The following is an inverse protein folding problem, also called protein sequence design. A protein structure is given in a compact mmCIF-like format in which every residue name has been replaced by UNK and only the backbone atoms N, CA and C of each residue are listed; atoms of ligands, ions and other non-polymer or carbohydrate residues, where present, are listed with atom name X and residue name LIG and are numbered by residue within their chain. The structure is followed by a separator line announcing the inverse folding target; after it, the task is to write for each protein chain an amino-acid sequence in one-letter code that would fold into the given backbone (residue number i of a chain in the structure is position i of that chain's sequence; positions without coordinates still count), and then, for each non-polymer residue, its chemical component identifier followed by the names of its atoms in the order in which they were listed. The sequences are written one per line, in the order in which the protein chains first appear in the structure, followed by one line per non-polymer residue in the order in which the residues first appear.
data_IF_734718329424
#
_entry.id   IF_734718329424
#
_cell.length_a   1.000
_cell.length_b   1.000
_cell.length_c   1.000
_cell.angle_alpha   90.00
_cell.angle_beta   90.00
_cell.angle_gamma   90.00
#
_symmetry.space_group_name_H-M   'P 1'
#
loop_
_entity.id
_entity.type
_entity.pdbx_description
1 polymer ?
#
# COMPACT_ATOMS: atom_id res chain seq x y z
N UNK A 1 -17.36 -53.47 40.21
CA UNK A 1 -18.29 -53.08 39.23
C UNK A 1 -18.51 -51.25 39.37
N UNK A 2 -18.31 -50.67 40.29
CA UNK A 2 -18.67 -49.36 40.40
C UNK A 2 -17.59 -48.59 39.79
N UNK A 3 -16.10 -48.98 40.11
CA UNK A 3 -14.81 -48.42 39.63
C UNK A 3 -14.75 -48.47 38.19
N UNK A 4 -15.20 -49.63 37.52
CA UNK A 4 -15.08 -49.70 36.16
C UNK A 4 -15.65 -49.03 35.34
N UNK A 5 -17.26 -48.47 35.88
CA UNK A 5 -18.21 -47.42 35.60
C UNK A 5 -18.05 -46.25 35.63
N UNK A 6 -17.07 -45.89 36.17
CA UNK A 6 -16.54 -44.41 36.67
C UNK A 6 -15.56 -44.18 35.42
N UNK A 7 -14.53 -45.28 35.80
CA UNK A 7 -13.88 -44.80 34.23
C UNK A 7 -13.65 -44.96 33.15
N UNK A 8 -14.71 -45.62 32.70
CA UNK A 8 -15.45 -45.73 31.45
C UNK A 8 -16.36 -44.79 31.02
N UNK A 9 -17.37 -43.65 32.17
CA UNK A 9 -17.94 -42.20 31.88
C UNK A 9 -16.45 -41.27 31.99
N UNK A 10 -15.66 -41.78 32.98
CA UNK A 10 -14.31 -40.44 32.51
C UNK A 10 -13.65 -40.69 31.11
N UNK A 11 -13.49 -41.97 30.40
CA UNK A 11 -12.94 -41.96 29.38
C UNK A 11 -14.28 -41.32 28.61
N UNK A 12 -15.47 -41.99 28.17
CA UNK A 12 -15.93 -40.86 27.53
C UNK A 12 -16.35 -39.65 27.29
N UNK A 13 -16.42 -39.26 28.77
CA UNK A 13 -16.36 -37.32 28.69
C UNK A 13 -14.90 -36.81 27.99
N UNK A 14 -13.80 -37.45 28.63
CA UNK A 14 -12.59 -36.98 27.42
C UNK A 14 -12.45 -36.94 26.37
N UNK A 15 -13.13 -38.12 26.04
CA UNK A 15 -13.17 -38.50 24.18
C UNK A 15 -14.26 -37.39 23.19
N UNK A 16 -15.19 -36.89 23.94
CA UNK A 16 -16.11 -36.31 23.66
C UNK A 16 -15.67 -34.92 23.76
N UNK A 17 -14.96 -34.07 24.83
CA UNK A 17 -14.22 -33.11 24.92
C UNK A 17 -12.91 -33.12 23.17
N UNK A 18 -12.26 -34.11 23.81
CA UNK A 18 -11.12 -34.12 22.02
C UNK A 18 -11.71 -34.02 21.26
N UNK A 19 -12.90 -34.72 20.97
CA UNK A 19 -13.57 -34.43 19.74
C UNK A 19 -14.42 -33.05 19.26
N UNK A 20 -14.92 -32.34 20.46
CA UNK A 20 -15.25 -30.76 20.18
C UNK A 20 -14.15 -29.87 19.62
N UNK A 21 -13.08 -30.74 19.68
CA UNK A 21 -11.69 -29.29 19.31
C UNK A 21 -11.31 -29.61 17.98
N UNK A 22 -11.72 -30.66 17.94
CA UNK A 22 -11.08 -31.27 16.12
C UNK A 22 -11.95 -31.15 15.21
N UNK A 23 -13.27 -30.43 15.83
CA UNK A 23 -14.09 -29.92 14.45
C UNK A 23 -13.24 -28.85 13.24
N UNK A 24 -13.26 -29.68 12.18
CA UNK A 24 -12.45 -29.49 10.70
C UNK A 24 -11.44 -27.79 11.35
N UNK A 25 -10.65 -28.23 12.47
CA UNK A 25 -9.57 -26.70 12.67
C UNK A 25 -8.94 -27.30 11.18
N UNK A 26 -8.13 -27.77 10.29
CA UNK A 26 -7.40 -28.38 9.58
C UNK A 26 -8.14 -27.98 8.16
N UNK A 27 -9.54 -27.96 8.31
CA UNK A 27 -10.07 -27.59 6.75
C UNK A 27 -9.42 -25.81 6.15
N UNK A 28 -8.56 -25.77 5.43
CA UNK A 28 -8.75 -23.92 5.33
C UNK A 28 -9.40 -23.16 4.77
N UNK A 29 -11.03 -23.68 4.27
CA UNK A 29 -11.47 -23.22 3.78
C UNK A 29 -12.85 -22.54 5.02
N UNK A 30 -12.72 -23.48 6.36
CA UNK A 30 -13.65 -23.20 7.49
C UNK A 30 -12.84 -22.11 7.96
N UNK A 31 -11.82 -21.47 7.93
CA UNK A 31 -11.03 -20.31 8.40
C UNK A 31 -11.08 -19.70 7.45
N UNK A 32 -11.42 -19.50 6.17
CA UNK A 32 -11.31 -18.51 5.17
C UNK A 32 -12.91 -17.52 5.06
N UNK A 33 -12.60 -16.78 6.53
CA UNK A 33 -13.25 -16.10 6.74
C UNK A 33 -13.06 -14.58 5.62
N UNK A 34 -14.28 -14.76 4.60
CA UNK A 34 -14.05 -13.48 3.45
C UNK A 34 -14.11 -12.12 4.25
N UNK A 35 -14.18 -10.95 4.01
CA UNK A 35 -14.43 -9.52 4.45
C UNK A 35 -15.77 -9.46 4.50
N UNK A 36 -16.47 -10.02 3.46
CA UNK A 36 -18.48 -10.03 3.04
C UNK A 36 -18.78 -11.17 3.94
N UNK A 37 -18.30 -12.42 4.72
CA UNK A 37 -18.39 -13.06 5.33
C UNK A 37 -18.76 -12.57 7.33
N UNK A 38 -17.76 -11.57 7.23
CA UNK A 38 -17.83 -10.87 8.38
C UNK A 38 -18.01 -9.33 8.70
N UNK A 39 -19.02 -9.07 7.34
CA UNK A 39 -19.85 -7.50 7.10
C UNK A 39 -18.59 -6.48 7.18
N UNK A 40 -17.86 -6.91 7.15
CA UNK A 40 -16.27 -6.03 6.31
C UNK A 40 -17.25 -5.03 5.28
N UNK A 41 -17.34 -5.91 4.04
CA UNK A 41 -17.74 -5.11 2.59
C UNK A 41 -19.35 -5.62 1.89
N UNK A 42 -19.54 -4.73 1.04
CA UNK A 42 -20.78 -4.89 0.69
C UNK A 42 -20.99 -6.15 0.37
N UNK A 43 -22.46 -7.18 0.31
CA UNK A 43 -22.43 -8.10 0.04
C UNK A 43 -22.28 -8.18 -1.52
N UNK A 44 -22.08 -9.27 -2.13
CA UNK A 44 -21.60 -9.68 -3.21
C UNK A 44 -23.41 -9.43 -4.26
N UNK A 45 -22.57 -8.43 -5.63
CA UNK A 45 -23.99 -8.17 -6.24
C UNK A 45 -24.97 -7.26 -6.00
N UNK A 46 -24.48 -6.28 -4.44
CA UNK A 46 -25.08 -5.07 -3.87
C UNK A 46 -24.95 -4.02 -4.40
N UNK A 47 -23.83 -3.49 -5.05
CA UNK A 47 -23.72 -2.75 -5.42
C UNK A 47 -23.90 -2.48 -7.07
N UNK A 48 -24.04 -1.04 -7.40
CA UNK A 48 -24.88 -1.07 -8.65
C UNK A 48 -23.55 -1.34 -9.53
N UNK A 49 -24.06 -1.53 -10.87
CA UNK A 49 -23.35 -1.87 -12.26
C UNK A 49 -21.77 -0.84 -12.35
N UNK A 50 -20.89 -1.34 -12.59
CA UNK A 50 -19.85 -0.82 -13.28
C UNK A 50 -20.14 0.02 -14.32
N UNK A 51 -20.09 1.60 -14.23
CA UNK A 51 -19.95 2.42 -15.31
C UNK A 51 -19.16 3.86 -15.27
N UNK A 52 -17.53 3.12 -14.65
CA UNK A 52 -16.40 4.03 -15.56
C UNK A 52 -15.22 2.99 -15.19
N UNK A 53 -13.97 3.17 -15.68
CA UNK A 53 -12.56 2.95 -15.56
C UNK A 53 -11.93 3.69 -14.60
N UNK A 54 -10.65 2.96 -14.34
CA UNK A 54 -10.23 3.90 -13.15
C UNK A 54 -9.71 5.36 -13.75
N UNK A 55 -9.27 4.55 -15.55
CA UNK A 55 -8.41 6.03 -16.21
C UNK A 55 -9.55 6.83 -16.51
N UNK A 56 -10.77 6.68 -16.86
CA UNK A 56 -11.31 7.53 -16.96
C UNK A 56 -12.38 8.60 -15.87
N UNK A 57 -12.16 7.70 -14.46
CA UNK A 57 -12.66 8.54 -13.69
C UNK A 57 -11.29 9.42 -13.41
N UNK A 58 -10.14 9.18 -13.61
CA UNK A 58 -8.70 9.84 -13.70
C UNK A 58 -9.16 11.49 -14.58
N UNK A 59 -9.43 10.96 -15.73
CA UNK A 59 -9.23 12.36 -16.80
C UNK A 59 -10.89 12.58 -16.28
N UNK A 60 -11.84 12.39 -16.00
CA UNK A 60 -13.36 13.20 -15.53
C UNK A 60 -12.69 14.27 -14.58
N UNK A 61 -12.19 13.77 -13.80
CA UNK A 61 -12.03 14.42 -12.42
C UNK A 61 -10.64 15.14 -12.37
N UNK A 62 -9.43 15.48 -13.81
CA UNK A 62 -8.80 15.80 -13.35
C UNK A 62 -7.99 17.08 -12.72
N UNK A 63 -8.90 17.83 -12.93
CA UNK A 63 -9.40 19.37 -11.53
C UNK A 63 -8.69 19.09 -10.75
N UNK A 64 -9.07 17.92 -9.56
CA UNK A 64 -8.72 17.41 -8.64
C UNK A 64 -7.46 17.47 -8.58
N UNK A 65 -6.54 16.37 -9.40
CA UNK A 65 -5.50 15.90 -8.81
C UNK A 65 -4.44 16.81 -9.44
N UNK A 66 -4.47 18.15 -10.58
CA UNK A 66 -3.12 18.65 -10.24
C UNK A 66 -2.51 19.37 -9.68
N UNK A 67 -3.86 19.85 -8.83
CA UNK A 67 -3.35 21.13 -7.81
C UNK A 67 -3.27 20.10 -6.63
N UNK A 68 -2.36 20.64 -5.28
CA UNK A 68 -2.08 19.61 -4.22
C UNK A 68 -2.99 19.62 -3.31
N UNK A 69 -3.48 18.75 -2.78
CA UNK A 69 -4.60 18.10 -1.26
C UNK A 69 -6.05 19.10 -1.99
N UNK A 70 -6.15 19.30 -3.19
CA UNK A 70 -7.82 19.28 -3.63
C UNK A 70 -8.97 17.81 -4.01
N UNK A 71 -9.77 18.14 -3.71
CA UNK A 71 -10.74 16.80 -3.98
C UNK A 71 -12.06 17.85 -4.31
N UNK A 72 -13.30 16.58 -4.44
CA UNK A 72 -14.55 16.58 -4.92
C UNK A 72 -15.34 15.41 -4.17
N UNK A 73 -16.40 15.90 -3.42
CA UNK A 73 -17.49 14.97 -2.45
C UNK A 73 -18.43 14.27 -4.28
N UNK A 74 -18.44 13.00 -4.33
CA UNK A 74 -19.39 12.14 -5.38
C UNK A 74 -20.39 12.30 -4.76
N UNK A 75 -21.39 13.03 -5.68
CA UNK A 75 -22.96 12.71 -5.03
C UNK A 75 -23.77 11.70 -5.97
N UNK A 76 -23.32 10.80 -6.65
CA UNK A 76 -23.94 10.10 -7.81
C UNK A 76 -23.46 8.97 -7.83
N UNK A 77 -24.16 7.65 -7.96
CA UNK A 77 -23.40 6.25 -8.25
C UNK A 77 -22.39 6.81 -9.34
N UNK A 78 -21.08 6.83 -9.08
CA UNK A 78 -19.66 6.02 -9.88
C UNK A 78 -19.11 5.14 -9.55
N UNK A 79 -19.39 3.80 -10.07
CA UNK A 79 -18.80 2.68 -9.85
C UNK A 79 -17.40 2.23 -11.05
N UNK A 80 -16.56 1.46 -10.29
CA UNK A 80 -15.73 1.43 -10.93
C UNK A 80 -14.97 -0.06 -10.38
N UNK A 81 -14.14 -1.05 -11.07
CA UNK A 81 -13.58 -2.11 -10.46
C UNK A 81 -12.10 -1.80 -10.89
N UNK A 82 -11.34 -2.97 -9.62
CA UNK A 82 -9.90 -2.55 -10.19
C UNK A 82 -9.32 -4.08 -9.13
N UNK A 83 -8.14 -4.42 -9.44
CA UNK A 83 -7.66 -5.56 -8.85
C UNK A 83 -6.58 -4.57 -7.54
N UNK A 84 -6.83 -5.17 -6.45
CA UNK A 84 -5.86 -4.88 -5.14
C UNK A 84 -3.99 -5.00 -5.58
N UNK A 85 -3.42 -4.64 -6.11
CA UNK A 85 -1.69 -4.75 -6.57
C UNK A 85 -1.07 -4.20 -5.53
N UNK A 86 -1.07 -3.63 -4.23
CA UNK A 86 -0.53 -2.88 -3.07
C UNK A 86 -1.52 -3.41 -2.22
N UNK A 87 -0.91 -3.87 -1.14
CA UNK A 87 -1.52 -3.07 0.31
C UNK A 87 -0.95 -3.52 1.67
N UNK A 88 -1.24 -3.11 2.96
CA UNK A 88 -0.30 -2.77 3.77
C UNK A 88 0.10 -4.37 4.82
N UNK A 89 0.53 -5.38 3.56
CA UNK A 89 0.63 -6.31 4.54
C UNK A 89 2.02 -6.41 4.58
N UNK A 90 2.94 -5.69 4.13
CA UNK A 90 4.43 -5.57 3.97
C UNK A 90 4.87 -4.49 5.05
N UNK A 91 3.96 -3.62 5.52
CA UNK A 91 3.87 -2.54 6.61
C UNK A 91 4.53 -1.33 6.24
N UNK A 92 4.58 -0.97 4.54
CA UNK A 92 5.09 -0.28 3.83
C UNK A 92 4.29 1.41 3.34
N UNK A 93 3.04 0.94 3.67
CA UNK A 93 2.15 0.85 3.02
C UNK A 93 0.88 1.34 3.72
N UNK A 94 0.84 2.24 4.78
CA UNK A 94 -0.13 2.47 5.85
C UNK A 94 -1.44 2.74 5.37
N UNK A 95 -2.58 2.35 5.86
CA UNK A 95 -4.06 2.56 5.75
C UNK A 95 -4.27 2.44 4.47
N UNK A 96 -3.58 1.96 3.32
CA UNK A 96 -3.56 2.16 2.19
C UNK A 96 -3.81 0.81 1.40
N UNK A 97 -4.83 0.54 0.47
CA UNK A 97 -4.82 0.00 -1.04
C UNK A 97 -4.28 0.35 -1.88
N UNK A 98 -3.68 -0.60 -3.17
CA UNK A 98 -4.20 -0.05 -4.61
C UNK A 98 -4.85 -0.86 -5.03
N UNK A 99 -5.44 0.06 -6.09
CA UNK A 99 -6.39 -0.64 -6.90
C UNK A 99 -5.83 -0.06 -8.42
N UNK A 100 -5.87 -1.29 -9.40
CA UNK A 100 -5.29 -1.33 -10.43
C UNK A 100 -6.61 -1.44 -11.51
N UNK A 101 -6.56 -0.99 -12.73
CA UNK A 101 -7.34 -1.12 -13.91
C UNK A 101 -6.61 -1.48 -15.29
N UNK A 102 -6.64 -2.39 -15.85
CA UNK A 102 -5.92 -2.71 -16.94
C UNK A 102 -7.14 -3.19 -18.22
N UNK A 103 -7.45 -2.12 -18.66
CA UNK A 103 -8.31 -1.80 -20.52
C UNK A 103 -7.14 -2.83 -21.35
N UNK A 104 -7.10 -3.67 -22.11
CA UNK A 104 -6.13 -3.86 -23.14
C UNK A 104 -6.82 -3.24 -24.31
N UNK A 105 -8.43 -3.54 -24.37
CA UNK A 105 -8.70 -3.10 -25.79
C UNK A 105 -8.53 -1.72 -25.50
N UNK A 106 -8.89 -0.87 -24.84
CA UNK A 106 -8.83 0.20 -24.91
C UNK A 106 -7.20 1.15 -24.65
N UNK A 107 -6.31 0.29 -24.32
CA UNK A 107 -4.58 0.61 -24.12
C UNK A 107 -4.68 1.32 -23.21
N UNK A 108 -5.76 1.21 -21.87
CA UNK A 108 -5.40 2.31 -20.74
C UNK A 108 -4.83 1.52 -19.96
N UNK A 109 -3.93 1.83 -18.91
CA UNK A 109 -3.61 1.01 -17.39
C UNK A 109 -3.58 2.29 -16.67
N UNK A 110 -4.55 2.18 -15.49
CA UNK A 110 -4.32 3.11 -14.15
C UNK A 110 -4.54 2.56 -12.95
N UNK A 111 -3.88 2.81 -11.84
CA UNK A 111 -4.14 2.87 -10.65
C UNK A 111 -4.67 4.34 -9.65
N UNK A 112 -5.23 4.04 -8.84
CA UNK A 112 -5.43 4.38 -7.63
C UNK A 112 -5.52 3.99 -5.78
N UNK A 113 -5.70 5.06 -5.93
CA UNK A 113 -5.07 4.66 -3.75
C UNK A 113 -6.96 4.23 -3.49
N UNK A 114 -7.15 3.58 -2.42
CA UNK A 114 -8.00 3.50 -1.75
C UNK A 114 -7.98 3.40 -0.48
N UNK A 115 -7.44 4.32 0.54
CA UNK A 115 -7.31 5.08 1.98
C UNK A 115 -8.19 4.85 2.82
N UNK A 116 -8.16 3.46 3.89
CA UNK A 116 -8.87 2.96 4.63
C UNK A 116 -7.92 3.30 6.20
N UNK A 117 -9.43 3.92 7.30
CA UNK A 117 -8.96 3.56 8.61
C UNK A 117 -8.90 2.68 9.00
N UNK A 118 -7.68 1.69 8.59
CA UNK A 118 -7.63 0.42 9.24
C UNK A 118 -5.98 0.10 9.18
N UNK A 119 -5.33 -0.22 10.52
CA UNK A 119 -3.59 -0.48 10.01
C UNK A 119 -3.60 -2.15 9.43
N UNK A 120 -5.01 -2.82 9.12
CA UNK A 120 -4.70 -4.33 9.36
C UNK A 120 -5.31 -4.67 7.69
N UNK A 121 -5.23 -4.17 6.49
CA UNK A 121 -6.06 -4.49 5.42
C UNK A 121 -6.27 -5.60 4.62
N UNK A 122 -4.90 -6.30 4.78
CA UNK A 122 -4.50 -7.33 3.96
C UNK A 122 -5.06 -8.69 4.02
N UNK A 123 -5.87 -8.83 5.09
CA UNK A 123 -6.27 -9.69 5.14
C UNK A 123 -7.84 -9.64 4.50
N UNK A 124 -8.48 -8.27 4.63
CA UNK A 124 -9.90 -8.33 3.63
C UNK A 124 -9.67 -8.14 2.17
N UNK A 125 -8.01 -7.07 1.73
CA UNK A 125 -8.24 -7.14 0.44
C UNK A 125 -6.77 -7.47 0.20
N UNK A 126 -6.50 -9.22 -0.29
CA UNK A 126 -5.26 -9.83 -0.45
C UNK A 126 -5.31 -9.69 -1.90
N UNK A 127 -3.92 -9.67 -2.14
CA UNK A 127 -3.15 -9.43 -3.62
C UNK A 127 -3.64 -10.11 -4.56
N UNK A 128 -4.25 -9.57 -5.85
CA UNK A 128 -4.76 -10.18 -7.19
C UNK A 128 -6.49 -10.34 -6.87
N UNK A 129 -7.17 -9.63 -5.43
CA UNK A 129 -8.56 -9.31 -5.23
C UNK A 129 -9.03 -8.19 -6.14
N UNK A 130 -10.12 -8.62 -7.11
CA UNK A 130 -10.96 -7.70 -7.49
C UNK A 130 -11.91 -6.83 -6.87
N UNK A 131 -11.93 -5.51 -6.94
CA UNK A 131 -13.06 -4.98 -6.35
C UNK A 131 -13.94 -4.05 -6.42
N UNK A 132 -15.16 -3.96 -6.65
CA UNK A 132 -15.83 -3.12 -7.08
C UNK A 132 -16.25 -1.82 -5.75
N UNK A 133 -15.84 -0.72 -6.53
CA UNK A 133 -16.30 0.83 -5.30
C UNK A 133 -16.95 1.32 -6.04
N UNK A 134 -18.03 1.92 -4.92
CA UNK A 134 -19.11 3.04 -5.26
C UNK A 134 -18.45 3.70 -4.70
N UNK A 135 -18.38 5.37 -5.37
CA UNK A 135 -17.60 6.45 -4.45
C UNK A 135 -18.58 7.44 -4.13
N UNK A 136 -20.21 6.90 -4.27
CA UNK A 136 -21.49 8.03 -3.75
C UNK A 136 -21.36 8.05 -2.42
N UNK A 137 -21.54 9.08 -2.17
CA UNK A 137 -20.65 9.73 -0.26
C UNK A 137 -18.93 10.06 -0.31
N UNK A 138 -18.58 9.73 -0.77
CA UNK A 138 -17.41 9.78 -0.73
C UNK A 138 -16.48 10.54 -1.66
N UNK A 139 -15.15 11.05 -0.84
CA UNK A 139 -14.39 12.03 -1.72
C UNK A 139 -13.31 11.40 -3.34
N UNK A 140 -13.06 12.49 -3.73
CA UNK A 140 -12.17 12.08 -5.22
C UNK A 140 -10.72 13.13 -5.03
N UNK A 141 -10.00 12.87 -4.89
CA UNK A 141 -9.24 14.06 -4.85
C UNK A 141 -7.50 13.04 -4.97
N UNK A 142 -6.54 14.45 -4.23
CA UNK A 142 -5.56 13.75 -4.00
C UNK A 142 -5.04 14.20 -2.50
N UNK A 143 -3.92 13.76 -2.41
CA UNK A 143 -2.89 14.01 -1.00
C UNK A 143 -1.26 14.05 -1.59
N UNK A 144 -0.53 15.47 -1.72
CA UNK A 144 0.50 15.21 -1.87
C UNK A 144 0.77 15.01 -3.68
N UNK A 145 -0.51 15.77 -3.93
CA UNK A 145 -0.75 14.84 -5.68
C UNK A 145 -1.13 13.57 -6.20
N UNK A 146 -0.89 12.65 -5.23
CA UNK A 146 -1.31 11.04 -5.47
C UNK A 146 -3.30 11.00 -5.49
N UNK A 147 -3.40 10.63 -6.27
CA UNK A 147 -5.04 10.26 -6.68
C UNK A 147 -5.28 9.19 -5.64
N UNK A 148 -6.41 9.78 -5.22
CA UNK A 148 -6.75 8.88 -3.74
C UNK A 148 -8.69 9.44 -3.41
N UNK A 149 -9.06 7.80 -3.05
CA UNK A 149 -10.51 8.06 -2.54
C UNK A 149 -10.25 8.35 -1.30
N UNK A 150 -10.80 8.97 -0.32
CA UNK A 150 -10.49 9.41 0.86
C UNK A 150 -11.79 9.97 1.51
N UNK A 151 -11.62 10.92 2.50
CA UNK A 151 -12.65 11.55 3.30
C UNK A 151 -11.24 13.12 3.84
N UNK A 152 -12.18 13.96 3.74
CA UNK A 152 -11.26 15.07 4.23
C UNK A 152 -11.35 14.83 6.11
N UNK A 153 -10.27 15.17 6.18
CA UNK A 153 -9.78 15.33 7.99
C UNK A 153 -9.14 16.72 8.25
N UNK A 154 -9.57 17.21 9.53
CA UNK A 154 -8.84 18.11 9.97
C UNK A 154 -7.35 17.70 10.42
N UNK A 155 -5.88 18.56 10.37
CA UNK A 155 -4.76 18.12 10.68
C UNK A 155 -4.13 19.77 11.23
N UNK A 156 -3.74 19.93 12.53
CA UNK A 156 -3.38 20.97 13.02
C UNK A 156 -1.82 20.61 13.00
N UNK A 157 -1.13 21.64 12.68
CA UNK A 157 -0.07 22.16 12.89
C UNK A 157 0.64 22.71 14.05
N UNK A 158 1.09 22.39 14.99
CA UNK A 158 1.39 23.33 16.46
C UNK A 158 2.56 23.64 16.11
N UNK A 159 2.95 24.62 15.30
CA UNK A 159 4.16 25.74 15.70
C UNK A 159 4.04 26.64 16.65
N UNK A 160 5.03 26.44 16.89
CA UNK A 160 5.71 27.68 18.37
C UNK A 160 4.66 28.49 18.34
N UNK A 161 3.67 28.80 19.26
CA UNK A 161 3.14 29.82 18.90
C UNK A 161 1.65 30.53 18.30
N UNK A 162 1.45 29.22 17.54
CA UNK A 162 0.42 29.77 16.10
C UNK A 162 -0.02 28.39 15.92
N UNK A 163 -1.28 28.01 15.81
CA UNK A 163 -2.09 26.65 15.77
C UNK A 163 -2.70 26.72 14.46
N UNK A 164 -1.91 26.65 12.79
CA UNK A 164 -2.70 26.45 12.00
C UNK A 164 -3.40 24.99 11.50
N UNK A 165 -4.64 25.02 11.31
CA UNK A 165 -4.80 24.11 11.21
C UNK A 165 -5.27 23.86 9.11
N UNK A 166 -5.24 22.66 8.67
CA UNK A 166 -5.49 22.84 7.06
C UNK A 166 -6.37 21.20 7.09
N UNK A 167 -7.24 20.97 6.21
CA UNK A 167 -7.92 20.12 5.67
C UNK A 167 -7.32 19.32 4.56
N UNK A 168 -6.96 17.72 4.80
CA UNK A 168 -6.34 16.73 4.13
C UNK A 168 -7.68 15.95 3.71
N UNK A 169 -7.53 15.22 2.61
CA UNK A 169 -7.67 13.92 2.09
C UNK A 169 -6.83 12.60 2.63
N UNK A 170 -8.03 12.51 3.94
CA UNK A 170 -7.32 10.94 4.33
C UNK A 170 -8.03 9.68 4.01
N UNK A 171 -7.96 8.63 5.26
CA UNK A 171 -8.46 7.41 5.26
C UNK A 171 -9.75 7.54 5.50
N UNK A 172 -10.92 6.70 4.39
CA UNK A 172 -12.65 6.79 4.52
C UNK A 172 -12.44 6.04 5.84
N UNK A 173 -13.82 6.29 6.58
CA UNK A 173 -14.15 5.46 7.83
C UNK A 173 -14.34 3.74 7.32
N UNK A 174 -13.65 2.91 8.02
CA UNK A 174 -13.28 1.06 8.05
C UNK A 174 -15.23 0.92 7.31
N UNK A 175 -16.29 1.13 8.14
CA UNK A 175 -17.43 1.03 8.71
C UNK A 175 -18.40 1.57 7.26
N UNK A 176 -17.81 2.38 6.55
CA UNK A 176 -18.04 2.23 5.18
C UNK A 176 -17.87 1.91 3.85
N UNK A 177 -16.99 0.50 4.47
CA UNK A 177 -16.39 -0.28 3.42
C UNK A 177 -17.86 -1.22 3.22
N UNK A 178 -18.93 -1.22 3.94
CA UNK A 178 -19.87 -2.72 3.98
C UNK A 178 -20.83 -1.55 2.85
N UNK A 179 -20.76 -0.38 2.57
CA UNK A 179 -21.80 0.26 1.40
C UNK A 179 -21.08 0.61 0.35
N UNK A 180 -19.67 0.86 0.17
CA UNK A 180 -19.06 1.38 -0.87
C UNK A 180 -18.10 0.37 -1.09
N UNK A 181 -17.88 -0.55 -0.91
CA UNK A 181 -16.79 -1.58 -1.61
C UNK A 181 -17.57 -3.24 -1.37
N UNK A 182 -17.61 -4.21 -2.42
CA UNK A 182 -17.87 -5.07 -2.56
C UNK A 182 -16.54 -6.01 -2.96
N UNK A 183 -16.48 -6.61 -2.60
CA UNK A 183 -15.08 -8.06 -3.34
C UNK A 183 -15.98 -9.11 -4.84
N UNK A 184 -15.12 -9.09 -5.57
CA UNK A 184 -15.63 -9.39 -6.90
C UNK A 184 -14.94 -11.11 -6.84
N UNK A 185 -15.98 -12.07 -6.81
CA UNK A 185 -14.86 -13.82 -6.97
C UNK A 185 -13.87 -13.83 -6.29
N UNK A 186 -13.42 -14.38 -6.69
CA UNK A 186 -11.44 -14.66 -5.01
C UNK A 186 -10.81 -14.35 -6.09
N UNK A 187 -9.29 -14.30 -5.00
CA UNK A 187 -7.91 -13.25 -5.64
C UNK A 187 -7.82 -14.71 -6.55
N UNK A 188 -7.22 -13.07 -8.39
CA UNK A 188 -6.27 -14.19 -8.67
C UNK A 188 -4.69 -13.57 -8.88
N UNK A 189 -3.92 -14.71 -8.41
CA UNK A 189 -2.35 -14.54 -8.11
C UNK A 189 -1.48 -14.35 -9.25
N UNK A 190 -2.53 -14.47 -10.68
CA UNK A 190 -1.74 -14.40 -12.01
C UNK A 190 -2.29 -13.28 -12.74
N UNK A 191 -3.15 -12.41 -11.96
CA UNK A 191 -4.13 -11.11 -12.56
C UNK A 191 -2.86 -10.46 -13.19
N UNK A 192 -3.06 -9.57 -14.45
CA UNK A 192 -2.01 -8.95 -15.47
C UNK A 192 -1.70 -7.67 -14.05
N UNK A 193 -2.58 -7.24 -13.49
CA UNK A 193 -2.81 -6.01 -12.66
C UNK A 193 -1.82 -6.19 -11.70
N UNK A 194 -1.07 -7.59 -11.21
CA UNK A 194 -0.11 -7.76 -10.33
C UNK A 194 1.35 -7.48 -11.33
N UNK A 195 1.51 -7.59 -12.53
CA UNK A 195 2.43 -7.17 -13.31
C UNK A 195 3.00 -5.75 -13.49
N UNK A 196 4.69 -5.70 -12.59
CA UNK A 196 4.94 -4.41 -12.34
C UNK A 196 5.12 -3.84 -13.88
N UNK A 197 4.95 -2.54 -14.30
CA UNK A 197 6.05 -1.51 -15.69
C UNK A 197 7.27 -1.87 -15.17
N UNK A 198 7.94 -2.14 -16.31
CA UNK A 198 9.08 -2.33 -16.37
C UNK A 198 10.02 -0.97 -16.69
N UNK A 199 10.68 -0.54 -15.76
CA UNK A 199 11.33 0.88 -15.77
C UNK A 199 12.71 0.48 -15.81
N UNK A 200 13.63 -0.83 -16.04
CA UNK A 200 14.71 -1.33 -15.56
C UNK A 200 15.96 -0.92 -16.57
N UNK A 201 15.36 -0.51 -17.84
CA UNK A 201 16.53 0.02 -19.32
C UNK A 201 16.53 1.36 -19.40
N UNK A 202 17.22 1.62 -20.05
CA UNK A 202 17.62 3.01 -20.42
C UNK A 202 16.24 3.95 -20.70
N UNK A 203 15.52 3.14 -21.81
CA UNK A 203 14.29 4.65 -21.87
C UNK A 203 13.46 3.90 -20.96
N UNK A 204 13.36 3.22 -19.99
CA UNK A 204 12.12 3.03 -19.06
C UNK A 204 13.00 3.94 -17.55
N UNK A 205 14.34 4.10 -17.55
CA UNK A 205 15.03 5.42 -16.77
C UNK A 205 15.25 6.76 -17.64
N UNK A 206 15.37 6.59 -18.90
CA UNK A 206 14.72 8.50 -19.38
C UNK A 206 13.49 8.74 -19.48
N UNK A 207 12.09 7.72 -19.18
CA UNK A 207 10.71 7.78 -18.99
C UNK A 207 10.84 8.89 -17.53
N UNK A 208 10.95 7.79 -16.55
CA UNK A 208 11.04 8.28 -15.21
C UNK A 208 11.46 9.95 -14.99
N UNK A 209 12.48 9.80 -15.69
CA UNK A 209 13.59 11.14 -15.38
C UNK A 209 13.08 12.43 -16.07
N UNK A 210 11.79 12.10 -17.16
CA UNK A 210 11.38 13.53 -17.94
C UNK A 210 10.15 13.36 -18.14
N UNK A 211 9.13 12.44 -17.43
CA UNK A 211 8.04 12.46 -17.00
C UNK A 211 7.95 13.93 -15.96
N UNK A 212 6.33 14.62 -16.48
CA UNK A 212 6.34 15.43 -15.54
C UNK A 212 5.55 13.96 -14.34
N UNK A 213 5.89 14.49 -13.03
CA UNK A 213 5.36 13.43 -12.35
C UNK A 213 4.41 13.59 -11.82
N UNK A 214 4.50 15.24 -11.50
CA UNK A 214 2.65 15.46 -11.19
C UNK A 214 1.59 15.53 -11.63
N UNK A 215 1.53 14.43 -13.24
CA UNK A 215 1.05 13.93 -13.66
C UNK A 215 0.21 12.75 -13.09
N UNK A 216 -1.11 12.87 -12.63
CA UNK A 216 -1.78 12.09 -11.78
C UNK A 216 -2.26 11.20 -12.63
N UNK A 217 -2.04 10.88 -14.22
CA UNK A 217 -2.24 9.73 -15.13
C UNK A 217 -1.25 8.58 -14.41
N UNK A 218 -0.13 9.59 -14.37
CA UNK A 218 1.14 7.89 -13.82
C UNK A 218 1.26 7.64 -12.74
N UNK A 219 0.27 8.31 -11.73
CA UNK A 219 0.88 7.56 -10.04
C UNK A 219 -0.37 7.44 -9.58
N UNK A 220 -0.53 5.90 -8.64
CA UNK A 220 0.50 5.39 -7.99
C UNK A 220 0.47 4.43 -9.40
N UNK A 221 1.81 4.11 -9.69
CA UNK A 221 1.97 2.47 -10.24
C UNK A 221 2.72 1.88 -9.35
N UNK A 222 2.22 0.27 -9.97
CA UNK A 222 3.51 -0.33 -9.73
C UNK A 222 4.24 -0.88 -10.65
N UNK A 223 5.67 -0.78 -10.11
CA UNK A 223 6.45 -1.09 -11.11
C UNK A 223 7.58 -1.33 -10.96
N UNK A 224 8.95 -1.82 -11.50
CA UNK A 224 10.07 -2.09 -11.82
C UNK A 224 10.91 -1.08 -12.24
N UNK A 225 12.28 -1.26 -11.22
CA UNK A 225 13.58 0.18 -11.08
C UNK A 225 14.57 -0.74 -11.06
N UNK A 226 15.82 -0.52 -11.99
CA UNK A 226 16.97 -0.99 -11.63
C UNK A 226 18.31 0.13 -10.71
N UNK A 227 18.97 -0.49 -10.52
CA UNK A 227 19.73 0.72 -9.55
C UNK A 227 20.47 0.34 -8.57
N UNK A 228 21.26 1.42 -7.78
CA UNK A 228 22.54 1.22 -6.11
C UNK A 228 22.07 2.16 -5.57
N UNK A 229 21.85 1.60 -4.49
CA UNK A 229 21.72 2.44 -3.32
C UNK A 229 23.56 3.60 -3.06
N UNK A 230 23.10 4.76 -3.23
CA UNK A 230 24.16 5.29 -2.62
C UNK A 230 24.33 6.04 -0.98
N UNK A 231 25.41 5.62 -0.95
CA UNK A 231 25.43 5.82 0.77
C UNK A 231 25.72 7.27 1.40
N UNK A 232 24.46 8.28 0.95
CA UNK A 232 24.50 9.24 1.47
C UNK A 232 22.60 9.52 2.09
N UNK A 233 22.72 9.52 3.36
CA UNK A 233 21.59 9.37 4.19
C UNK A 233 21.22 11.10 3.80
N UNK A 234 20.02 11.46 3.36
CA UNK A 234 19.35 12.68 3.56
C UNK A 234 19.55 12.62 5.43
N UNK A 235 20.75 13.09 5.98
CA UNK A 235 20.39 13.20 7.43
C UNK A 235 19.57 14.48 7.64
N UNK A 236 18.44 13.73 8.42
CA UNK A 236 18.10 14.75 9.34
C UNK A 236 19.39 15.83 9.72
N UNK A 237 18.56 17.59 8.79
CA UNK A 237 20.06 18.55 9.09
C UNK A 237 20.61 18.35 10.02
N UNK A 238 20.39 17.93 12.11
CA UNK A 238 21.28 17.84 13.15
C UNK A 238 21.94 16.41 13.09
N UNK A 239 21.59 15.45 11.90
CA UNK A 239 22.43 14.20 12.09
C UNK A 239 23.72 14.18 11.30
N UNK A 240 24.62 15.28 11.36
CA UNK A 240 25.67 15.63 10.09
C UNK A 240 26.31 13.92 9.69
N UNK A 241 26.62 13.50 8.60
CA UNK A 241 27.51 12.46 7.92
C UNK A 241 28.60 11.99 9.30
N UNK A 242 29.18 13.08 10.10
CA UNK A 242 29.89 12.39 11.13
C UNK A 242 28.68 12.05 12.27
N UNK A 243 28.26 12.00 12.48
CA UNK A 243 26.83 11.91 13.22
C UNK A 243 25.84 10.46 12.85
N UNK A 244 26.96 9.95 12.26
CA UNK A 244 26.64 8.07 12.19
C UNK A 244 27.42 7.45 12.88
N UNK A 245 28.22 7.92 13.91
CA UNK A 245 28.95 7.89 14.99
C UNK A 245 28.03 8.63 16.18
N UNK A 246 28.14 8.11 16.97
CA UNK A 246 27.46 8.40 17.95
C UNK A 246 29.03 8.79 18.91
N UNK A 247 29.46 9.30 19.40
CA UNK A 247 30.80 9.54 20.03
C UNK A 247 30.93 8.18 21.12
N UNK A 248 31.56 7.37 20.68
CA UNK A 248 31.47 6.10 21.30
C UNK A 248 30.77 4.66 21.05
N UNK A 249 29.80 4.78 20.50
CA UNK A 249 28.89 3.68 19.49
C UNK A 249 29.05 3.34 18.34
N UNK A 250 29.24 1.92 18.27
CA UNK A 250 29.10 1.11 16.89
C UNK A 250 28.21 1.91 15.90
N UNK A 251 29.20 1.90 14.74
CA UNK A 251 28.74 2.80 13.31
C UNK A 251 27.10 1.67 13.26
N UNK A 252 26.47 2.77 12.89
CA UNK A 252 25.05 2.18 12.35
C UNK A 252 25.00 1.38 11.28
N UNK A 253 23.92 -0.07 11.63
CA UNK A 253 23.82 -0.99 10.84
C UNK A 253 23.62 -0.41 9.31
N UNK A 254 24.13 -0.55 8.29
CA UNK A 254 23.56 -0.25 6.88
C UNK A 254 22.21 -1.69 6.21
N UNK A 255 21.26 -0.56 7.38
CA UNK A 255 20.09 -1.19 6.96
C UNK A 255 18.80 -0.74 6.04
N UNK A 256 17.72 -0.51 5.29
CA UNK A 256 17.16 0.41 4.66
C UNK A 256 16.47 1.38 5.83
N UNK A 257 16.08 1.08 6.75
CA UNK A 257 15.29 1.56 7.96
C UNK A 257 16.07 1.38 9.44
N UNK A 258 17.01 1.88 9.24
CA UNK A 258 17.51 2.37 11.11
C UNK A 258 16.62 3.24 11.92
N UNK A 259 15.94 3.10 12.93
CA UNK A 259 14.83 3.83 14.13
C UNK A 259 15.59 5.14 14.21
N UNK A 260 16.81 5.40 14.51
CA UNK A 260 17.81 6.74 14.58
C UNK A 260 17.80 7.46 13.65
N UNK A 261 17.27 6.98 12.61
CA UNK A 261 17.31 8.03 11.17
C UNK A 261 16.22 8.33 10.72
N UNK A 262 15.25 7.93 11.30
CA UNK A 262 13.35 8.52 11.19
C UNK A 262 13.56 9.90 10.81
N UNK A 263 12.52 10.28 10.15
CA UNK A 263 12.18 11.31 10.07
C UNK A 263 10.83 11.70 10.61
N UNK A 264 10.68 12.24 11.91
CA UNK A 264 9.60 12.54 12.50
C UNK A 264 8.23 11.42 12.64
N UNK A 265 8.97 10.34 12.61
CA UNK A 265 7.78 9.18 12.63
C UNK A 265 7.51 8.45 11.48
N UNK A 266 8.41 9.08 10.29
CA UNK A 266 7.84 8.65 8.84
C UNK A 266 8.10 8.21 7.94
N UNK A 267 9.27 7.32 8.37
CA UNK A 267 9.93 6.34 8.28
C UNK A 267 11.76 7.26 7.45
N UNK A 268 12.26 6.27 7.00
CA UNK A 268 14.24 6.26 6.19
C UNK A 268 13.70 6.58 4.46
N UNK A 269 14.34 7.45 4.12
CA UNK A 269 14.82 7.55 2.75
C UNK A 269 16.08 7.56 1.94
N UNK A 270 15.76 6.15 1.49
CA UNK A 270 17.52 5.91 0.62
C UNK A 270 17.37 6.64 -0.77
N UNK A 271 18.42 7.31 -1.16
CA UNK A 271 18.42 7.56 -2.52
C UNK A 271 19.36 6.27 -3.46
N UNK A 272 18.20 5.70 -4.16
CA UNK A 272 18.69 4.70 -5.53
C UNK A 272 19.30 5.29 -6.91
N UNK A 273 20.00 5.43 -7.13
CA UNK A 273 20.46 5.99 -8.15
C UNK A 273 20.17 5.21 -9.35
N UNK A 274 19.85 5.69 -10.24
CA UNK A 274 20.22 5.17 -12.37
C UNK A 274 21.32 5.01 -12.68
N UNK A 275 21.34 3.74 -13.28
CA UNK A 275 22.18 3.51 -13.95
C UNK A 275 22.27 4.17 -15.11
N UNK A 276 21.35 3.68 -16.27
CA UNK A 276 21.70 4.49 -17.39
C UNK A 276 21.59 6.12 -17.54
N UNK A 277 20.89 6.92 -16.38
CA UNK A 277 20.60 8.08 -16.41
C UNK A 277 21.68 8.96 -14.87
N UNK A 278 22.93 9.21 -15.54
CA UNK A 278 24.12 9.57 -14.76
C UNK A 278 23.52 10.98 -14.25
N UNK A 279 23.65 10.95 -12.73
CA UNK A 279 23.02 11.84 -11.49
C UNK A 279 22.16 12.02 -11.14
N UNK A 280 21.26 11.15 -12.22
CA UNK A 280 19.48 10.80 -11.75
C UNK A 280 19.35 9.38 -10.80
N UNK A 281 18.76 10.09 -9.99
CA UNK A 281 17.77 9.45 -8.76
C UNK A 281 16.26 9.30 -8.61
N UNK A 282 15.78 8.70 -7.96
CA UNK A 282 14.92 8.41 -6.91
C UNK A 282 15.03 7.95 -5.32
N UNK A 283 13.90 8.58 -5.08
CA UNK A 283 13.94 7.73 -3.41
C UNK A 283 13.26 6.27 -3.20
N UNK A 284 13.88 5.78 -2.32
CA UNK A 284 13.08 4.59 -1.56
C UNK A 284 12.54 5.15 -0.29
N UNK A 285 11.73 5.12 -0.21
CA UNK A 285 11.43 5.15 1.14
C UNK A 285 10.77 3.87 2.00
N UNK A 286 11.39 3.86 3.43
CA UNK A 286 10.76 2.66 4.16
C UNK A 286 10.25 2.84 5.54
N UNK A 287 9.33 2.49 6.06
CA UNK A 287 9.09 2.86 7.42
C UNK A 287 9.89 1.89 8.32
N UNK A 288 10.25 2.49 9.46
CA UNK A 288 10.95 2.05 10.60
C UNK A 288 10.56 0.33 11.21
N UNK A 289 8.81 0.71 10.82
CA UNK A 289 8.15 -0.79 11.48
C UNK A 289 8.20 -1.97 10.93
N UNK A 290 8.86 -2.26 9.58
CA UNK A 290 8.69 -3.40 8.95
C UNK A 290 9.62 -4.03 8.68
N UNK A 291 9.46 -5.74 7.98
CA UNK A 291 10.95 -5.75 7.79
C UNK A 291 11.66 -5.92 6.80
N UNK A 292 11.51 -4.80 6.28
CA UNK A 292 12.19 -3.82 4.87
C UNK A 292 13.02 -3.17 5.84
N UNK A 293 12.96 -2.58 6.87
CA UNK A 293 13.30 -1.69 7.61
C UNK A 293 14.78 -2.25 7.65
N UNK A 294 14.69 -3.46 8.42
CA UNK A 294 16.05 -4.35 8.91
C UNK A 294 16.59 -5.28 7.77
N UNK A 295 16.42 -5.06 6.52
CA UNK A 295 17.16 -5.63 5.48
C UNK A 295 18.39 -4.45 4.97
N UNK A 296 19.44 -5.48 4.74
CA UNK A 296 20.92 -4.71 4.52
C UNK A 296 20.61 -3.89 3.24
N UNK A 297 21.35 -2.58 3.44
CA UNK A 297 21.81 -2.17 2.04
C UNK A 297 22.09 -2.72 0.93
N UNK A 298 22.05 -3.34 -0.03
CA UNK A 298 22.81 -3.61 -1.21
C UNK A 298 24.17 -3.27 -1.68
N UNK A 299 25.32 -3.94 -1.89
CA UNK A 299 26.31 -3.04 -1.67
C UNK A 299 26.74 -2.82 -3.47
N UNK A 300 26.03 -3.56 -4.56
CA UNK A 300 25.67 -3.81 -5.60
C UNK A 300 24.40 -3.30 -6.33
N UNK A 301 24.05 -3.37 -7.83
CA UNK A 301 23.08 -2.91 -8.32
C UNK A 301 22.12 -3.95 -7.92
N UNK A 302 20.81 -3.64 -7.75
CA UNK A 302 19.91 -4.70 -7.65
C UNK A 302 18.42 -4.06 -8.53
N UNK A 303 17.22 -4.98 -8.57
CA UNK A 303 16.16 -4.55 -8.88
C UNK A 303 15.48 -4.36 -8.21
N UNK A 304 14.50 -3.35 -7.87
CA UNK A 304 13.39 -2.74 -7.03
C UNK A 304 11.87 -2.49 -7.62
N UNK A 305 11.02 -3.51 -6.79
CA UNK A 305 9.73 -3.67 -7.17
C UNK A 305 9.44 -2.94 -6.07
N UNK A 306 8.02 -2.28 -6.19
CA UNK A 306 7.12 -1.26 -5.62
C UNK A 306 6.49 -0.39 -6.03
N UNK A 307 5.50 -0.07 -4.97
CA UNK A 307 4.62 1.46 -5.53
C UNK A 307 5.34 2.54 -5.44
N UNK A 308 5.66 2.97 -6.76
CA UNK A 308 6.06 4.55 -7.42
C UNK A 308 4.94 5.66 -7.03
N UNK A 309 5.27 6.29 -6.51
CA UNK A 309 4.50 7.88 -5.97
C UNK A 309 5.52 8.71 -6.24
N UNK A 310 5.03 10.21 -6.10
CA UNK A 310 5.34 11.35 -6.15
C UNK A 310 5.21 12.29 -4.74
N UNK A 311 5.95 12.09 -4.44
CA UNK A 311 6.36 13.46 -3.11
C UNK A 311 7.46 14.88 -3.01
N UNK A 312 7.90 15.44 -3.48
CA UNK A 312 8.65 16.60 -3.96
C UNK A 312 9.68 15.97 -4.98
N UNK A 313 9.19 14.55 -5.29
CA UNK A 313 10.41 13.79 -6.46
C UNK A 313 9.79 12.73 -6.65
N UNK A 314 10.46 11.66 -7.25
CA UNK A 314 9.69 10.05 -7.74
C UNK A 314 10.26 9.41 -6.35
N UNK A 315 9.30 8.82 -5.63
CA UNK A 315 9.47 7.78 -5.01
C UNK A 315 8.96 6.46 -4.56
N UNK A 316 9.65 5.62 -4.08
CA UNK A 316 8.80 4.03 -4.40
C UNK A 316 9.00 3.70 -2.70
N UNK A 317 7.98 2.88 -2.42
CA UNK A 317 7.33 1.99 -1.16
C UNK A 317 7.64 0.69 -2.01
N UNK A 318 8.60 -0.27 -1.44
CA UNK A 318 8.67 -1.66 -1.62
C UNK A 318 7.49 -1.98 -0.39
N UNK A 319 6.83 -3.28 -1.21
CA UNK A 319 5.67 -3.94 -0.68
C UNK A 319 6.25 -4.51 0.56
N UNK A 320 7.11 -5.92 -0.26
CA UNK A 320 7.98 -7.16 0.34
C UNK A 320 9.14 -6.70 0.22
N UNK A 321 9.96 -7.50 0.98
CA UNK A 321 11.21 -8.29 1.04
C UNK A 321 11.99 -8.70 0.09
N UNK A 322 10.99 -9.30 -0.79
CA UNK A 322 11.24 -10.05 -2.14
C UNK A 322 11.47 -9.24 -3.06
N UNK A 323 10.55 -8.12 -2.64
CA UNK A 323 10.57 -6.98 -3.80
C UNK A 323 11.87 -6.37 -4.35
N UNK A 324 13.41 -6.70 -3.66
CA UNK A 324 14.58 -6.50 -3.93
C UNK A 324 14.97 -7.87 -4.45
N UNK A 325 15.77 -7.63 -5.43
CA UNK A 325 16.28 -8.89 -6.04
C UNK A 325 17.83 -8.63 -6.58
N UNK A 326 18.47 -9.44 -6.24
CA UNK A 326 19.80 -9.15 -6.14
C UNK A 326 20.13 -9.80 -7.75
N UNK A 327 21.36 -9.18 -8.27
CA UNK A 327 21.46 -9.96 -9.78
C UNK A 327 22.94 -11.45 -9.78
#
# INVERSE_FOLDING_TARGET
MKQYLSILSAGLLAAFALSACTGDVDDPNVWALTAESVGVTAPSGSLPDVNTTIYALKEQYSSYFVNNNTWTQIKKDVVFEGVVCANDEGGNLYQTIMLRDIDKAAGTDASIILAIKNSCLYPYFKMGQRVRVNLKGLYLGNYSYMPRIGQPYWTSVITTGSSTGNYRLGPILFELLRTNVELVGQPDPKAPELTPIDYTDEDGERWLCNTNHMNYRYCPQLCTVRGYIKEMYKANANIAESGLFLEGKEPLPKIFAPEVLEDQGYGVDRTLMFIHQTGKWLTIRTSTQNDIAFMRLPADTCTYTGVMSYYTGWQMNLRYTTDLKHQ
#
